data_IF_367818828491
#
_entry.id   IF_367818828491
#
_cell.length_a   1.000
_cell.length_b   1.000
_cell.length_c   1.000
_cell.angle_alpha   90.00
_cell.angle_beta   90.00
_cell.angle_gamma   90.00
#
_symmetry.space_group_name_H-M   'P 1'
#
loop_
_entity.id
_entity.type
_entity.pdbx_description
1 polymer ?
#
# COMPACT_ATOMS: atom_id res chain seq x y z
N UNK A 1 -49.59 -19.81 38.00
CA UNK A 1 -48.16 -19.02 38.36
C UNK A 1 -46.94 -19.89 38.37
N UNK A 2 -47.09 -20.84 37.66
CA UNK A 2 -45.77 -21.84 37.38
C UNK A 2 -45.25 -21.58 36.23
N UNK A 3 -45.99 -21.15 35.37
CA UNK A 3 -45.36 -20.07 34.07
C UNK A 3 -44.60 -18.72 34.37
N UNK A 4 -44.73 -18.26 35.30
CA UNK A 4 -44.09 -16.78 35.60
C UNK A 4 -42.69 -17.46 35.69
N UNK A 5 -42.02 -18.25 36.33
CA UNK A 5 -40.45 -18.39 36.30
C UNK A 5 -39.98 -18.95 35.40
N UNK A 6 -40.94 -19.39 34.51
CA UNK A 6 -40.34 -20.66 33.33
C UNK A 6 -40.67 -19.16 31.84
N UNK A 7 -41.22 -18.53 32.29
CA UNK A 7 -41.43 -17.40 31.03
C UNK A 7 -40.28 -16.62 31.35
N UNK A 8 -39.96 -16.40 32.73
CA UNK A 8 -38.97 -15.07 32.95
C UNK A 8 -37.39 -15.56 32.36
N UNK A 9 -37.11 -16.96 32.54
CA UNK A 9 -36.19 -17.90 32.38
C UNK A 9 -36.02 -17.94 30.94
N UNK A 10 -36.89 -17.97 30.18
CA UNK A 10 -36.78 -17.98 28.59
C UNK A 10 -36.55 -16.60 28.25
N UNK A 11 -37.39 -15.45 28.69
CA UNK A 11 -36.93 -14.37 28.38
C UNK A 11 -35.58 -13.82 28.81
N UNK A 12 -34.92 -13.80 29.77
CA UNK A 12 -33.65 -13.80 30.27
C UNK A 12 -32.92 -14.02 29.11
N UNK A 13 -32.75 -15.54 28.72
CA UNK A 13 -31.90 -16.45 28.25
C UNK A 13 -31.93 -15.68 27.38
N UNK A 14 -33.11 -15.34 26.02
CA UNK A 14 -33.35 -14.59 24.87
C UNK A 14 -32.33 -13.76 24.72
N UNK A 15 -32.93 -12.58 25.90
CA UNK A 15 -32.01 -11.25 26.36
C UNK A 15 -30.39 -11.27 26.19
N UNK A 16 -30.38 -12.48 27.02
CA UNK A 16 -28.87 -12.44 27.23
C UNK A 16 -28.43 -13.12 25.95
N UNK A 17 -28.84 -13.81 24.98
CA UNK A 17 -28.27 -14.21 23.95
C UNK A 17 -28.18 -13.22 23.10
N UNK A 18 -29.14 -12.12 22.71
CA UNK A 18 -29.27 -11.48 22.10
C UNK A 18 -28.40 -9.92 22.21
N UNK A 19 -28.01 -10.04 23.55
CA UNK A 19 -26.62 -8.93 23.83
C UNK A 19 -25.70 -9.52 23.66
N UNK A 20 -25.59 -10.92 23.90
CA UNK A 20 -23.98 -11.48 23.47
C UNK A 20 -23.94 -11.79 21.57
N UNK A 21 -24.70 -11.86 21.04
CA UNK A 21 -24.77 -11.56 19.37
C UNK A 21 -24.32 -9.86 19.01
N UNK A 22 -25.02 -9.06 19.96
CA UNK A 22 -24.51 -7.64 19.56
C UNK A 22 -23.33 -7.14 20.31
N UNK A 23 -23.23 -7.69 21.03
CA UNK A 23 -21.48 -7.53 21.65
C UNK A 23 -20.56 -8.22 20.70
N UNK A 24 -21.31 -9.64 20.30
CA UNK A 24 -19.73 -9.99 18.75
C UNK A 24 -20.07 -9.17 17.48
N UNK A 25 -21.25 -8.80 17.27
CA UNK A 25 -21.57 -7.86 16.12
C UNK A 25 -20.39 -6.55 16.60
N UNK A 26 -20.66 -6.04 17.56
CA UNK A 26 -19.74 -4.90 17.84
C UNK A 26 -18.42 -5.25 17.66
N UNK A 27 -17.84 -6.13 18.26
CA UNK A 27 -16.67 -6.55 18.46
C UNK A 27 -15.87 -6.68 17.02
N UNK A 28 -17.01 -7.00 16.26
CA UNK A 28 -16.59 -7.48 14.62
C UNK A 28 -16.34 -6.08 13.60
N UNK A 29 -17.48 -5.17 14.11
CA UNK A 29 -17.04 -4.09 13.64
C UNK A 29 -15.92 -3.36 13.90
N UNK A 30 -15.29 -3.32 15.22
CA UNK A 30 -14.64 -2.74 15.68
C UNK A 30 -13.20 -3.33 14.98
N UNK A 31 -13.16 -4.24 14.87
CA UNK A 31 -12.17 -5.29 13.77
C UNK A 31 -11.82 -4.48 12.98
N UNK A 32 -13.23 -4.71 11.50
CA UNK A 32 -13.26 -4.28 10.66
C UNK A 32 -12.64 -2.71 10.57
N UNK A 33 -13.15 -2.29 11.27
CA UNK A 33 -12.60 -0.40 11.72
C UNK A 33 -11.58 -0.46 11.46
N UNK A 34 -10.99 -1.22 12.43
CA UNK A 34 -9.34 -1.14 12.55
C UNK A 34 -8.54 -1.39 11.68
N UNK A 35 -9.26 -2.91 10.91
CA UNK A 35 -7.98 -3.29 9.84
C UNK A 35 -8.44 -2.51 8.55
N UNK A 36 -9.54 -1.85 8.08
CA UNK A 36 -9.68 -0.43 6.72
C UNK A 36 -8.58 0.78 7.65
N UNK A 37 -8.97 0.94 8.88
CA UNK A 37 -7.92 1.87 8.88
C UNK A 37 -6.51 1.69 8.74
N UNK A 38 -5.88 0.15 9.01
CA UNK A 38 -4.62 -0.28 8.73
C UNK A 38 -4.38 -0.22 7.68
N UNK A 39 -5.10 -0.44 6.45
CA UNK A 39 -5.08 -0.68 5.09
C UNK A 39 -4.69 0.61 4.55
N UNK A 40 -5.55 1.75 4.95
CA UNK A 40 -5.67 2.72 4.57
C UNK A 40 -4.34 3.51 4.44
N UNK A 41 -3.85 2.79 5.51
CA UNK A 41 -2.88 3.41 6.04
C UNK A 41 -1.43 3.14 5.34
N UNK A 42 -1.51 1.60 5.28
CA UNK A 42 -0.21 0.88 4.57
C UNK A 42 -0.40 1.21 3.03
N UNK A 43 -1.96 1.64 2.77
CA UNK A 43 -2.32 1.99 0.63
C UNK A 43 -1.37 3.23 0.78
N UNK A 44 -1.77 4.38 1.48
CA UNK A 44 -1.18 5.48 1.15
C UNK A 44 0.24 5.73 1.62
N UNK A 45 1.09 4.67 2.12
CA UNK A 45 2.54 4.11 2.41
C UNK A 45 3.00 3.92 1.13
N UNK A 46 1.74 2.78 0.46
CA UNK A 46 2.73 2.62 -0.52
C UNK A 46 2.61 3.25 -1.79
N UNK A 47 1.43 4.21 -1.85
CA UNK A 47 1.90 4.92 -2.77
C UNK A 47 2.38 6.16 -2.94
N UNK A 48 3.12 6.91 -1.81
CA UNK A 48 4.26 7.17 -1.29
C UNK A 48 5.32 6.55 -1.81
N UNK A 49 5.34 5.19 -1.83
CA UNK A 49 6.62 4.67 -1.87
C UNK A 49 7.11 4.50 -3.79
N UNK A 50 5.89 4.41 -3.97
CA UNK A 50 5.77 4.54 -5.86
C UNK A 50 5.56 5.26 -6.44
N UNK A 51 5.51 6.44 -5.67
CA UNK A 51 5.71 7.92 -6.26
C UNK A 51 7.32 8.50 -6.09
N UNK A 52 7.83 8.14 -4.98
CA UNK A 52 9.40 7.86 -5.01
C UNK A 52 10.17 7.42 -6.06
N UNK A 53 9.91 6.22 -5.78
CA UNK A 53 10.52 5.10 -6.74
C UNK A 53 10.04 5.21 -7.89
N UNK A 54 9.49 5.87 -8.96
CA UNK A 54 8.75 6.59 -10.16
C UNK A 54 9.99 7.66 -10.71
N UNK A 55 9.87 8.39 -9.39
CA UNK A 55 10.97 10.20 -9.18
C UNK A 55 12.56 8.84 -9.29
N UNK A 56 13.04 8.37 -8.55
CA UNK A 56 14.11 7.67 -8.92
C UNK A 56 14.25 7.12 -10.15
N UNK A 57 13.49 6.45 -10.63
CA UNK A 57 13.72 6.14 -11.83
C UNK A 57 13.95 7.01 -12.83
N UNK A 58 13.07 7.94 -13.27
CA UNK A 58 12.87 9.39 -14.02
C UNK A 58 14.42 9.98 -14.15
N UNK A 59 14.72 9.95 -12.62
CA UNK A 59 16.26 10.59 -12.53
C UNK A 59 17.56 9.73 -12.75
N UNK A 60 17.52 8.40 -12.91
CA UNK A 60 17.88 7.49 -13.48
C UNK A 60 17.99 7.46 -14.76
N UNK A 61 16.74 7.22 -15.34
CA UNK A 61 17.08 7.25 -17.19
C UNK A 61 17.80 8.50 -17.70
N UNK A 62 17.13 9.52 -16.58
CA UNK A 62 18.05 11.65 -17.29
C UNK A 62 19.19 11.32 -17.35
N UNK A 63 19.51 10.14 -16.35
CA UNK A 63 21.17 10.34 -16.13
C UNK A 63 21.97 9.34 -17.02
N UNK A 64 21.24 8.24 -17.48
CA UNK A 64 22.01 7.06 -17.96
C UNK A 64 21.59 8.15 -19.75
N UNK A 65 20.74 8.50 -20.20
CA UNK A 65 20.83 9.45 -21.11
C UNK A 65 21.46 10.71 -21.43
N UNK A 66 21.81 11.35 -20.61
CA UNK A 66 23.17 12.07 -20.39
C UNK A 66 24.36 11.28 -20.64
N UNK A 67 24.74 10.53 -19.93
CA UNK A 67 26.00 9.58 -20.44
C UNK A 67 25.93 8.74 -21.36
N UNK A 68 24.75 8.16 -21.94
CA UNK A 68 25.27 7.92 -23.22
C UNK A 68 24.99 8.97 -24.27
N UNK A 69 24.66 10.28 -24.51
CA UNK A 69 25.38 11.11 -25.33
C UNK A 69 26.15 11.79 -25.21
N UNK A 70 26.96 11.63 -24.05
CA UNK A 70 28.38 12.07 -23.78
C UNK A 70 29.26 11.00 -24.39
N UNK A 71 28.92 9.71 -24.20
CA UNK A 71 29.85 9.01 -25.00
C UNK A 71 29.44 9.16 -26.14
N UNK A 72 28.77 8.71 -26.94
CA UNK A 72 28.18 9.23 -28.31
C UNK A 72 28.87 9.72 -29.04
N UNK A 73 29.32 11.17 -28.10
CA UNK A 73 29.78 12.55 -28.68
C UNK A 73 31.56 11.95 -28.53
N UNK A 74 31.81 11.05 -27.05
CA UNK A 74 33.31 10.72 -27.57
C UNK A 74 33.40 9.98 -28.55
N UNK A 75 32.78 9.35 -28.68
CA UNK A 75 33.07 8.07 -29.85
C UNK A 75 33.18 8.67 -31.84
N UNK A 76 32.20 10.16 -31.28
CA UNK A 76 31.97 10.82 -32.77
C UNK A 76 33.70 11.68 -32.80
N UNK A 77 34.35 11.95 -31.61
CA UNK A 77 35.81 12.31 -31.33
C UNK A 77 36.74 11.65 -31.97
N UNK A 78 36.63 10.83 -31.60
CA UNK A 78 37.96 9.37 -31.96
C UNK A 78 37.98 9.03 -33.26
N UNK A 79 36.97 9.36 -33.65
CA UNK A 79 37.25 8.70 -35.22
C UNK A 79 37.99 10.20 -36.13
N UNK A 80 37.62 11.20 -35.47
CA UNK A 80 37.76 12.35 -35.88
C UNK A 80 39.71 12.40 -35.51
N UNK A 81 39.78 11.90 -34.20
CA UNK A 81 41.20 12.46 -33.67
C UNK A 81 42.42 10.80 -34.53
N UNK A 82 41.89 9.95 -34.80
CA UNK A 82 42.67 9.31 -35.62
C UNK A 82 42.67 9.02 -36.79
N UNK A 83 42.26 9.80 -37.48
CA UNK A 83 42.03 10.18 -38.89
C UNK A 83 43.17 11.19 -38.76
N UNK A 84 43.43 11.91 -37.74
CA UNK A 84 43.98 13.11 -37.59
C UNK A 84 45.79 12.52 -37.50
N UNK A 85 45.74 11.63 -36.53
CA UNK A 85 47.13 11.19 -36.27
C UNK A 85 47.58 10.33 -37.26
N UNK A 86 46.83 9.47 -38.34
CA UNK A 86 47.51 8.55 -39.54
C UNK A 86 47.53 9.67 -40.44
N UNK A 87 47.08 11.16 -40.46
CA UNK A 87 47.30 11.75 -41.61
C UNK A 87 48.66 12.61 -41.27
#
# INVERSE_FOLDING_TARGET
ESRGPLYDRQHTTRCTFFMATLQDLATRIDRLLLRHSELERTNKLLLEQVASLSGERDSLKSRLAAARTRIDTLLERLPATDGKEES
#
